data_IF_722889013460
#
_entry.id   IF_722889013460
#
_cell.length_a   1.000
_cell.length_b   1.000
_cell.length_c   1.000
_cell.angle_alpha   90.00
_cell.angle_beta   90.00
_cell.angle_gamma   90.00
#
_symmetry.space_group_name_H-M   'P 1'
#
loop_
_entity.id
_entity.type
_entity.pdbx_description
1 polymer ?
#
# COMPACT_ATOMS: atom_id res chain seq x y z
N UNK A 1 7.60 -31.07 9.88
CA UNK A 1 8.28 -30.18 9.53
C UNK A 1 9.20 -30.61 9.09
N UNK A 2 9.53 -30.23 7.70
CA UNK A 2 10.80 -30.48 6.61
C UNK A 2 12.26 -29.80 7.26
N UNK A 3 12.96 -30.56 7.87
CA UNK A 3 14.26 -29.97 8.12
C UNK A 3 14.95 -29.29 6.91
N UNK A 4 14.93 -28.30 6.31
CA UNK A 4 15.82 -27.83 5.43
C UNK A 4 17.45 -27.87 5.33
N UNK A 5 17.94 -27.81 6.65
CA UNK A 5 19.22 -28.17 7.21
C UNK A 5 19.62 -29.11 7.14
N UNK A 6 19.23 -30.73 7.45
CA UNK A 6 19.82 -31.54 7.02
C UNK A 6 20.46 -31.78 5.31
N UNK A 7 21.72 -32.37 5.18
CA UNK A 7 22.12 -32.48 4.38
C UNK A 7 21.26 -33.97 4.06
N UNK A 8 20.49 -33.67 3.37
CA UNK A 8 20.12 -35.31 3.07
C UNK A 8 20.15 -36.18 1.98
N UNK A 9 21.74 -35.80 1.32
CA UNK A 9 22.26 -36.36 0.33
C UNK A 9 21.77 -36.06 -0.60
N UNK A 10 20.18 -35.44 -0.53
CA UNK A 10 19.34 -35.03 -2.33
C UNK A 10 20.63 -34.16 -3.37
N UNK A 11 20.85 -34.82 -4.06
CA UNK A 11 21.84 -34.07 -5.14
C UNK A 11 20.86 -33.05 -5.50
N UNK A 12 21.44 -32.02 -5.65
CA UNK A 12 20.65 -30.39 -6.32
C UNK A 12 20.76 -31.07 -7.27
N UNK A 13 19.07 -31.66 -7.93
CA UNK A 13 18.72 -31.57 -9.25
C UNK A 13 18.66 -29.76 -9.70
N UNK A 14 19.27 -29.37 -11.15
CA UNK A 14 19.09 -28.40 -11.02
C UNK A 14 17.30 -27.95 -11.48
N UNK A 15 16.68 -27.08 -11.24
CA UNK A 15 15.36 -26.88 -11.08
C UNK A 15 15.53 -27.10 -12.60
N UNK A 16 14.59 -28.45 -12.76
CA UNK A 16 13.80 -28.66 -13.90
C UNK A 16 13.03 -27.29 -14.91
N UNK A 17 13.68 -26.97 -16.19
CA UNK A 17 13.64 -26.12 -16.71
C UNK A 17 12.42 -26.12 -17.14
N UNK A 18 11.24 -26.04 -16.26
CA UNK A 18 10.10 -25.97 -16.92
C UNK A 18 9.55 -24.60 -16.43
N UNK A 19 9.79 -23.91 -18.13
CA UNK A 19 9.35 -22.76 -17.99
C UNK A 19 7.65 -22.06 -17.93
N UNK A 20 7.06 -23.02 -17.39
CA UNK A 20 5.74 -22.69 -16.71
C UNK A 20 5.24 -22.09 -15.53
N UNK A 21 5.80 -23.49 -14.49
CA UNK A 21 5.03 -22.91 -12.88
C UNK A 21 5.35 -21.57 -12.87
N UNK A 22 6.48 -20.64 -12.53
CA UNK A 22 6.90 -19.52 -12.38
C UNK A 22 6.13 -18.38 -12.87
N UNK A 23 6.13 -18.74 -14.42
CA UNK A 23 5.55 -17.58 -14.96
C UNK A 23 4.07 -17.95 -14.98
N UNK A 24 3.34 -19.25 -14.74
CA UNK A 24 1.70 -19.30 -14.57
C UNK A 24 1.50 -18.93 -13.12
N UNK A 25 2.32 -18.98 -12.05
CA UNK A 25 1.76 -18.29 -10.39
C UNK A 25 1.96 -16.68 -10.68
N UNK A 26 3.33 -16.61 -11.42
CA UNK A 26 2.52 -14.55 -11.42
C UNK A 26 1.55 -14.35 -12.26
N UNK A 27 1.51 -15.08 -13.69
CA UNK A 27 0.45 -14.44 -14.82
C UNK A 27 -1.32 -14.52 -13.38
N UNK A 28 -1.59 -16.51 -12.55
CA UNK A 28 -2.43 -16.05 -12.07
C UNK A 28 -2.64 -15.16 -11.06
N UNK A 29 -1.89 -14.61 -10.09
CA UNK A 29 -1.30 -13.49 -9.28
C UNK A 29 -1.94 -12.22 -9.87
N UNK A 30 -0.89 -11.70 -11.48
CA UNK A 30 -1.62 -10.30 -11.91
C UNK A 30 -3.03 -10.64 -12.04
N UNK A 31 -3.29 -11.60 -12.53
CA UNK A 31 -4.87 -11.53 -12.44
C UNK A 31 -6.02 -11.44 -11.68
N UNK A 32 -5.38 -11.58 -10.68
CA UNK A 32 -5.77 -11.93 -9.31
C UNK A 32 -5.88 -10.14 -9.36
N UNK A 33 -4.85 -10.19 -9.21
CA UNK A 33 -4.73 -8.11 -8.38
C UNK A 33 -5.06 -7.86 -8.77
N UNK A 34 -5.53 -7.56 -10.75
CA UNK A 34 -6.00 -6.46 -11.69
C UNK A 34 -7.81 -6.51 -11.57
N UNK A 35 -8.31 -7.79 -11.41
CA UNK A 35 -9.55 -8.05 -10.98
C UNK A 35 -10.05 -7.62 -9.37
N UNK A 36 -9.09 -7.26 -8.60
CA UNK A 36 -9.30 -6.73 -7.62
C UNK A 36 -9.17 -5.48 -7.73
N UNK A 37 -8.34 -4.92 -8.39
CA UNK A 37 -8.39 -3.24 -8.70
C UNK A 37 -9.80 -2.76 -9.19
N UNK A 38 -10.02 -3.89 -10.57
CA UNK A 38 -11.06 -3.59 -10.90
C UNK A 38 -12.74 -3.61 -10.59
N UNK A 39 -12.82 -4.03 -9.63
CA UNK A 39 -13.75 -4.20 -8.33
C UNK A 39 -13.49 -2.97 -7.43
N UNK A 40 -12.85 -2.11 -7.21
CA UNK A 40 -12.82 -0.87 -6.15
C UNK A 40 -13.41 0.54 -7.16
N UNK A 41 -14.30 0.96 -6.28
CA UNK A 41 -14.91 2.25 -6.25
C UNK A 41 -13.87 3.01 -7.08
N UNK A 42 -14.30 4.15 -8.00
CA UNK A 42 -13.79 5.00 -8.26
C UNK A 42 -13.64 6.35 -6.97
N UNK A 43 -12.36 6.95 -6.87
CA UNK A 43 -12.03 7.55 -5.81
C UNK A 43 -13.03 8.90 -6.93
N UNK A 44 -14.05 9.71 -5.78
CA UNK A 44 -14.48 10.92 -5.76
C UNK A 44 -13.99 12.08 -5.37
N UNK A 45 -12.70 12.29 -5.19
CA UNK A 45 -11.75 13.00 -4.23
C UNK A 45 -10.24 13.21 -4.52
N UNK A 46 -9.65 14.34 -4.66
CA UNK A 46 -8.74 14.80 -4.83
C UNK A 46 -7.82 14.46 -3.57
N UNK A 47 -6.88 13.18 -3.13
CA UNK A 47 -6.09 13.34 -2.58
C UNK A 47 -5.22 14.09 -2.25
N UNK A 48 -4.54 14.58 -0.70
CA UNK A 48 -3.46 15.22 -0.48
C UNK A 48 -1.72 15.00 -1.44
N UNK A 49 -1.88 13.65 -1.90
CA UNK A 49 -0.80 12.91 -2.18
C UNK A 49 -0.69 12.90 -3.80
N UNK A 50 -2.04 13.25 -4.32
CA UNK A 50 -2.38 13.37 -5.44
C UNK A 50 -2.34 15.23 -5.70
N UNK A 51 -2.38 15.92 -4.99
CA UNK A 51 -1.66 17.69 -5.67
C UNK A 51 -0.32 17.96 -5.81
N UNK A 52 0.56 16.89 -5.42
CA UNK A 52 2.03 17.18 -6.10
C UNK A 52 2.15 16.63 -7.63
N UNK A 53 0.96 16.22 -8.29
CA UNK A 53 1.53 15.97 -9.66
C UNK A 53 1.26 17.15 -10.66
N UNK A 54 2.43 17.10 -11.88
CA UNK A 54 2.86 18.34 -12.39
C UNK A 54 1.91 18.52 -13.51
N UNK A 55 0.63 17.95 -13.83
CA UNK A 55 -0.44 17.85 -14.67
C UNK A 55 -1.52 18.10 -13.74
N UNK A 56 -2.07 19.91 -14.21
CA UNK A 56 -3.39 19.89 -13.28
C UNK A 56 -4.54 19.26 -14.26
N UNK A 57 -4.59 19.28 -15.50
CA UNK A 57 -5.48 18.00 -15.81
C UNK A 57 -5.69 17.00 -15.32
N UNK A 58 -4.55 16.10 -15.19
CA UNK A 58 -5.01 15.14 -14.34
C UNK A 58 -5.64 14.93 -13.03
N UNK A 59 -5.08 16.13 -12.53
CA UNK A 59 -5.92 16.52 -10.97
C UNK A 59 -7.49 16.44 -11.30
N UNK A 60 -7.36 17.12 -12.16
CA UNK A 60 -9.03 17.21 -12.97
C UNK A 60 -9.96 16.38 -13.44
N UNK A 61 -9.30 15.50 -13.87
CA UNK A 61 -9.47 13.82 -14.22
C UNK A 61 -10.03 12.99 -13.25
N UNK A 62 -8.91 12.98 -12.10
CA UNK A 62 -9.37 12.68 -10.42
C UNK A 62 -10.21 13.10 -10.08
N UNK A 63 -10.51 14.44 -9.92
CA UNK A 63 -11.46 15.25 -9.07
C UNK A 63 -12.59 14.54 -9.70
N UNK A 64 -12.83 14.44 -11.24
CA UNK A 64 -14.44 14.36 -12.03
C UNK A 64 -14.40 13.12 -11.55
N UNK A 65 -13.70 12.07 -11.69
CA UNK A 65 -13.95 10.79 -11.48
C UNK A 65 -13.98 9.99 -12.97
N UNK A 66 -13.36 10.80 -13.60
CA UNK A 66 -13.35 10.50 -15.40
C UNK A 66 -12.87 9.22 -15.45
N UNK A 67 -13.13 8.50 -16.44
CA UNK A 67 -12.74 7.09 -16.33
C UNK A 67 -11.30 7.11 -17.18
N UNK A 68 -10.36 6.09 -16.62
CA UNK A 68 -9.09 5.79 -17.46
C UNK A 68 -9.51 5.34 -18.93
N UNK A 69 -8.81 5.50 -19.74
CA UNK A 69 -8.42 5.74 -21.28
C UNK A 69 -8.20 3.89 -20.91
N UNK A 70 -8.83 3.30 -21.86
CA UNK A 70 -8.34 1.68 -21.96
C UNK A 70 -6.80 1.28 -22.24
N UNK A 71 -6.32 0.38 -21.41
CA UNK A 71 -4.81 0.11 -20.97
C UNK A 71 -4.17 0.96 -20.03
N UNK A 72 -4.50 1.99 -19.28
CA UNK A 72 -4.05 2.86 -18.46
C UNK A 72 -4.26 2.39 -16.99
N UNK A 73 -4.75 1.14 -16.83
CA UNK A 73 -4.78 0.77 -15.54
C UNK A 73 -3.07 0.66 -14.69
N UNK A 74 -3.25 0.35 -13.70
CA UNK A 74 -1.97 0.02 -13.23
C UNK A 74 -1.48 -1.31 -13.35
N UNK A 75 0.01 -0.93 -14.23
CA UNK A 75 0.25 -2.97 -14.40
C UNK A 75 0.17 -3.43 -13.27
N UNK A 76 0.29 -4.87 -13.43
CA UNK A 76 0.39 -5.83 -11.70
C UNK A 76 1.21 -5.69 -11.13
N UNK A 77 2.96 -5.31 -11.74
CA UNK A 77 4.02 -5.15 -11.08
C UNK A 77 3.55 -3.94 -10.22
N UNK A 78 3.26 -2.46 -10.47
CA UNK A 78 2.88 -1.60 -9.43
C UNK A 78 2.16 -1.80 -8.73
N UNK A 79 0.75 -2.59 -8.56
CA UNK A 79 -0.20 -3.23 -7.56
C UNK A 79 0.31 -4.30 -6.68
N UNK A 80 1.40 -4.65 -6.78
CA UNK A 80 2.55 -5.64 -6.01
C UNK A 80 3.55 -4.68 -4.91
N UNK A 81 3.84 -3.67 -5.67
CA UNK A 81 4.63 -2.42 -4.80
C UNK A 81 3.79 -1.89 -4.09
N UNK A 82 2.10 -1.83 -4.35
CA UNK A 82 1.28 -0.78 -3.63
C UNK A 82 0.85 -1.56 -2.23
N UNK A 83 0.85 -3.18 -2.77
CA UNK A 83 0.28 -4.37 -2.07
C UNK A 83 1.26 -3.87 -0.46
N UNK A 84 2.70 -3.90 -0.78
CA UNK A 84 3.93 -4.66 -0.61
C UNK A 84 4.24 -3.29 0.60
N UNK A 85 3.89 -1.57 0.28
CA UNK A 85 3.82 -0.85 0.83
C UNK A 85 2.46 -0.62 2.22
N UNK A 86 1.33 -1.35 1.58
CA UNK A 86 0.17 -1.06 3.40
C UNK A 86 1.03 -2.28 3.78
N UNK A 87 1.96 -3.33 3.51
CA UNK A 87 2.19 -4.38 4.53
C UNK A 87 3.36 -3.59 5.46
N UNK A 88 4.15 -3.00 4.55
CA UNK A 88 5.27 -2.35 5.43
C UNK A 88 5.20 -1.20 6.73
N UNK A 89 3.86 0.04 6.09
CA UNK A 89 3.35 0.39 6.98
C UNK A 89 2.62 0.06 8.49
N UNK A 90 1.73 -1.47 8.10
CA UNK A 90 1.55 -2.43 9.03
C UNK A 90 2.83 -2.66 10.66
N UNK A 91 4.19 -3.07 9.29
CA UNK A 91 5.13 -3.78 10.07
C UNK A 91 6.18 -2.32 10.40
N UNK A 92 6.06 -1.35 10.45
CA UNK A 92 6.61 0.09 10.89
C UNK A 92 5.68 0.51 12.07
N UNK A 93 4.26 0.32 11.64
CA UNK A 93 3.43 0.60 13.35
C UNK A 93 3.68 -0.33 14.05
N UNK A 94 3.72 -1.48 13.92
CA UNK A 94 4.07 -2.78 14.98
C UNK A 94 5.39 -2.45 15.68
N UNK A 95 6.32 -1.98 14.69
CA UNK A 95 7.81 -1.81 15.70
C UNK A 95 8.06 -0.52 16.34
N UNK A 96 7.68 0.52 16.26
CA UNK A 96 7.27 1.36 16.63
C UNK A 96 6.28 1.09 18.17
N UNK A 97 5.56 0.17 18.00
CA UNK A 97 4.93 0.04 19.27
C UNK A 97 5.47 -0.83 20.20
N UNK A 98 6.63 -1.85 19.88
CA UNK A 98 7.63 -3.05 20.45
C UNK A 98 8.38 -1.30 20.97
N UNK A 99 8.79 -0.54 20.16
CA UNK A 99 9.32 0.37 20.97
C UNK A 99 9.32 1.05 22.43
N UNK A 100 7.92 0.87 22.48
CA UNK A 100 6.96 1.80 23.48
C UNK A 100 6.99 3.00 22.95
N UNK A 101 6.37 3.22 21.50
CA UNK A 101 6.02 4.40 21.05
C UNK A 101 4.15 4.03 21.49
N UNK A 102 3.58 5.08 21.92
CA UNK A 102 2.14 5.28 21.64
C UNK A 102 1.82 6.08 20.12
N UNK A 103 1.66 4.88 19.45
CA UNK A 103 0.80 5.20 17.87
C UNK A 103 -0.17 4.71 18.04
N UNK A 104 -1.42 5.95 17.25
CA UNK A 104 -2.67 5.89 17.02
C UNK A 104 -2.35 5.42 15.48
N UNK A 105 -3.16 4.62 15.07
CA UNK A 105 -3.22 4.64 13.98
C UNK A 105 -4.86 5.18 13.07
N UNK A 106 -5.69 4.83 14.55
CA UNK A 106 -6.96 4.78 14.63
C UNK A 106 -7.82 6.25 15.21
N UNK A 107 -8.95 6.62 15.09
CA UNK A 107 -9.08 7.12 16.06
C UNK A 107 -10.28 6.58 16.72
N UNK A 108 -11.45 6.89 17.49
CA UNK A 108 -11.94 6.12 18.64
C UNK A 108 -12.95 5.56 17.86
N UNK A 109 -13.65 5.87 16.85
CA UNK A 109 -14.76 5.77 15.85
C UNK A 109 -13.96 4.88 15.17
N UNK A 110 -13.13 4.51 15.00
CA UNK A 110 -12.47 3.40 14.16
C UNK A 110 -11.58 3.77 12.79
N UNK A 111 -12.16 5.20 12.80
CA UNK A 111 -11.60 6.09 11.65
C UNK A 111 -9.74 6.34 11.56
N UNK A 112 -9.49 6.10 10.20
CA UNK A 112 -8.23 6.46 9.97
C UNK A 112 -7.95 7.91 10.27
N UNK A 113 -7.28 8.85 10.62
CA UNK A 113 -6.88 10.04 11.28
C UNK A 113 -6.75 10.59 9.49
N UNK A 114 -6.89 12.03 9.45
CA UNK A 114 -7.20 12.56 8.57
C UNK A 114 -8.21 13.60 8.13
N UNK A 115 -7.98 14.58 7.42
CA UNK A 115 -8.87 15.71 7.02
C UNK A 115 -9.86 15.73 5.78
N UNK A 116 -11.45 16.22 5.65
CA UNK A 116 -11.75 16.49 4.81
C UNK A 116 -12.03 17.98 4.71
N UNK A 117 -12.11 18.20 3.23
CA UNK A 117 -12.39 20.03 2.78
C UNK A 117 -13.30 20.16 1.43
N UNK A 118 -13.74 21.27 1.15
CA UNK A 118 -14.57 21.38 -0.12
C UNK A 118 -15.66 20.61 -0.64
N UNK A 119 -16.64 20.17 0.71
CA UNK A 119 -17.53 19.20 0.81
C UNK A 119 -16.98 17.78 0.51
N UNK A 120 -15.72 17.44 0.60
CA UNK A 120 -15.79 15.45 0.96
C UNK A 120 -14.85 15.29 -0.44
N UNK A 121 -14.63 16.95 -1.20
CA UNK A 121 -14.11 16.63 -2.30
C UNK A 121 -12.72 16.55 -2.55
N UNK A 122 -11.95 17.01 -1.58
CA UNK A 122 -10.42 16.94 -0.88
C UNK A 122 -10.42 16.14 0.19
N UNK A 123 -9.34 15.05 0.46
CA UNK A 123 -9.41 14.56 1.73
C UNK A 123 -7.67 13.96 1.76
N UNK A 124 -7.24 14.12 2.86
CA UNK A 124 -6.00 13.78 3.64
C UNK A 124 -6.26 12.37 4.45
N UNK A 125 -5.38 11.97 4.79
CA UNK A 125 -5.18 10.80 5.87
C UNK A 125 -3.85 10.44 6.46
N UNK A 126 -3.50 10.27 7.37
CA UNK A 126 -2.13 10.28 7.97
C UNK A 126 -2.15 8.89 8.68
N UNK A 127 -1.10 8.05 8.74
CA UNK A 127 -0.68 6.97 8.38
C UNK A 127 -1.20 6.36 10.39
N UNK A 128 -0.44 7.59 11.26
CA UNK A 128 -0.97 7.14 12.52
C UNK A 128 -0.05 8.63 13.01
N UNK A 129 -0.51 8.84 14.72
CA UNK A 129 0.02 10.17 15.04
C UNK A 129 0.54 9.28 16.63
N UNK A 130 2.24 10.07 16.84
CA UNK A 130 2.83 9.12 17.93
C UNK A 130 2.39 10.01 19.40
N UNK A 131 1.25 9.87 19.82
CA UNK A 131 1.09 10.44 21.24
C UNK A 131 2.35 10.75 22.48
N UNK A 132 3.26 9.91 22.03
CA UNK A 132 3.92 9.23 23.57
C UNK A 132 5.20 8.30 23.10
N UNK A 133 6.05 8.55 23.58
CA UNK A 133 7.37 7.84 23.56
C UNK A 133 8.63 7.47 24.45
N UNK A 134 9.12 6.71 24.32
CA UNK A 134 10.54 6.54 25.44
C UNK A 134 11.40 7.93 25.25
N UNK A 135 11.65 8.37 24.38
CA UNK A 135 12.54 9.16 23.90
C UNK A 135 11.18 10.89 23.76
N UNK A 136 11.76 11.73 24.33
CA UNK A 136 11.67 13.23 24.88
C UNK A 136 11.82 13.80 23.09
N UNK A 137 10.08 13.79 22.46
CA UNK A 137 10.08 14.17 21.24
C UNK A 137 9.82 16.13 21.30
N UNK A 138 11.09 16.66 21.43
CA UNK A 138 10.70 18.42 21.35
C UNK A 138 10.19 18.46 20.11
N UNK A 139 8.90 18.80 19.72
CA UNK A 139 8.26 19.31 18.28
C UNK A 139 8.49 20.76 18.80
N UNK A 140 9.45 21.29 17.55
CA UNK A 140 9.81 22.78 18.01
C UNK A 140 8.22 23.76 17.47
N UNK A 141 8.09 24.15 18.68
CA UNK A 141 6.67 24.97 18.64
C UNK A 141 6.38 25.58 17.60
N UNK A 142 5.60 25.82 16.13
CA UNK A 142 5.44 26.34 15.07
C UNK A 142 4.88 27.83 15.93
#
# INVERSE_FOLDING_TARGET
>A
MIDLNHASGAQYMPPLNLPGITATLNAAIDVGLSARQGAERPRTYVSSSGLGRACLRQIQYDFLAIPKDEGQEFAPKTLRIFEAGHRGEDLVAHWLRLAGFDLRTEREDRQQFGFSALNGRFKGHIDGCLMAGPVSMAYPAL
#
